data_IF_738337733613
#
_entry.id   IF_738337733613
#
_cell.length_a   1.000
_cell.length_b   1.000
_cell.length_c   1.000
_cell.angle_alpha   90.00
_cell.angle_beta   90.00
_cell.angle_gamma   90.00
#
_symmetry.space_group_name_H-M   'P 1'
#
loop_
_entity.id
_entity.type
_entity.pdbx_description
1 polymer ?
#
# COMPACT_ATOMS: atom_id res chain seq x y z
N UNK A 1 -21.21 -10.54 15.13
CA UNK A 1 -22.73 -11.10 14.43
C UNK A 1 -22.44 -10.66 12.88
N UNK A 2 -21.65 -9.59 12.51
CA UNK A 2 -22.22 -9.15 10.85
C UNK A 2 -20.76 -9.94 10.16
N UNK A 3 -19.57 -10.26 10.94
CA UNK A 3 -18.76 -11.08 10.16
C UNK A 3 -18.41 -12.37 9.94
N UNK A 4 -19.25 -13.02 10.54
CA UNK A 4 -19.73 -14.79 10.58
C UNK A 4 -20.23 -14.89 9.22
N UNK A 5 -21.00 -13.96 8.96
CA UNK A 5 -21.51 -14.72 7.57
C UNK A 5 -20.86 -14.19 6.35
N UNK A 6 -20.24 -13.30 6.34
CA UNK A 6 -19.44 -12.52 4.88
C UNK A 6 -18.30 -13.24 4.48
N UNK A 7 -17.86 -13.70 3.22
CA UNK A 7 -16.63 -14.02 2.48
C UNK A 7 -16.30 -12.58 1.64
N UNK A 8 -15.09 -13.17 1.44
CA UNK A 8 -14.48 -12.79 0.29
C UNK A 8 -14.80 -13.14 -1.24
N UNK A 9 -14.67 -12.27 -2.13
CA UNK A 9 -15.02 -13.26 -3.59
C UNK A 9 -14.04 -14.50 -3.53
N UNK A 10 -14.93 -15.20 -4.29
CA UNK A 10 -14.60 -16.96 -3.79
C UNK A 10 -14.56 -17.84 -3.29
N UNK A 11 -15.81 -17.18 -2.11
CA UNK A 11 -15.86 -18.09 -0.69
C UNK A 11 -15.29 -18.38 -0.13
N UNK A 12 -13.70 -17.52 0.41
CA UNK A 12 -12.78 -17.51 1.09
C UNK A 12 -12.82 -16.33 2.28
N UNK A 13 -12.32 -17.01 3.42
CA UNK A 13 -11.71 -15.63 4.47
C UNK A 13 -10.86 -14.76 4.38
N UNK A 14 -9.95 -15.64 3.67
CA UNK A 14 -8.76 -15.53 3.81
C UNK A 14 -7.68 -14.48 2.14
N UNK A 15 -7.92 -13.43 2.02
CA UNK A 15 -7.22 -12.43 1.40
C UNK A 15 -5.87 -12.34 1.59
N UNK A 16 -5.40 -12.46 0.48
CA UNK A 16 -3.50 -11.83 0.00
C UNK A 16 -3.16 -11.07 -0.80
N UNK A 17 -2.74 -10.37 -0.65
CA UNK A 17 -1.94 -8.92 -1.51
C UNK A 17 -0.44 -8.84 -1.07
N UNK A 18 0.20 -7.63 -1.57
CA UNK A 18 1.59 -7.14 -1.50
C UNK A 18 1.64 -5.66 -1.57
N UNK A 19 2.48 -4.95 -1.11
CA UNK A 19 3.09 -3.36 -0.86
C UNK A 19 3.83 -3.09 -1.33
N UNK A 20 4.53 -2.32 -2.22
CA UNK A 20 6.30 -2.41 -2.70
C UNK A 20 6.13 -1.35 -3.10
N UNK A 21 7.20 -0.57 -2.80
CA UNK A 21 7.47 0.83 -2.52
C UNK A 21 8.69 0.70 -3.84
N UNK A 22 8.53 2.65 -3.53
CA UNK A 22 10.02 3.17 -4.37
C UNK A 22 9.83 2.97 -5.79
N UNK A 23 9.34 2.17 -6.54
CA UNK A 23 9.10 2.18 -7.96
C UNK A 23 10.21 2.06 -8.65
N UNK A 24 11.35 1.11 -8.71
CA UNK A 24 12.55 0.25 -8.99
C UNK A 24 12.01 -0.53 -9.95
N UNK A 25 11.91 0.22 -11.42
CA UNK A 25 11.73 -0.75 -12.39
C UNK A 25 11.95 -2.12 -12.54
N UNK A 26 13.42 -1.69 -12.82
CA UNK A 26 14.39 -3.16 -12.90
C UNK A 26 13.81 -4.60 -12.16
N UNK A 27 13.76 -3.60 -10.80
CA UNK A 27 13.45 -4.73 -9.82
C UNK A 27 12.18 -5.20 -9.40
N UNK A 28 11.30 -4.00 -9.79
CA UNK A 28 9.90 -4.18 -9.83
C UNK A 28 9.12 -5.55 -11.21
N UNK A 29 10.41 -5.48 -12.22
CA UNK A 29 10.13 -6.40 -13.47
C UNK A 29 10.52 -7.87 -13.02
N UNK A 30 11.44 -8.00 -12.27
CA UNK A 30 12.08 -9.28 -11.86
C UNK A 30 11.20 -9.45 -10.71
N UNK A 31 10.25 -9.19 -9.75
CA UNK A 31 8.99 -9.38 -8.55
C UNK A 31 8.26 -9.94 -9.50
N UNK A 32 7.81 -8.95 -10.55
CA UNK A 32 6.24 -9.50 -11.77
C UNK A 32 6.55 -10.99 -12.06
N UNK A 33 7.90 -11.18 -12.25
CA UNK A 33 7.52 -12.27 -13.53
C UNK A 33 8.02 -13.27 -12.18
N UNK A 34 7.77 -13.42 -10.63
CA UNK A 34 7.71 -14.21 -9.79
C UNK A 34 6.17 -14.29 -9.78
N UNK A 35 5.66 -13.22 -9.10
CA UNK A 35 4.12 -13.05 -8.42
C UNK A 35 3.02 -13.48 -9.88
N UNK A 36 3.44 -12.58 -10.90
CA UNK A 36 2.27 -12.64 -11.82
C UNK A 36 1.79 -13.70 -12.44
N UNK A 37 2.88 -14.83 -12.46
CA UNK A 37 2.44 -16.40 -12.84
C UNK A 37 1.80 -17.35 -11.91
N UNK A 38 2.14 -16.60 -10.47
CA UNK A 38 1.54 -17.37 -9.23
C UNK A 38 -0.07 -16.63 -8.75
N UNK A 39 -0.29 -15.88 -9.60
CA UNK A 39 -1.69 -15.19 -9.88
C UNK A 39 -2.14 -14.40 -8.23
N UNK A 40 -0.91 -13.90 -8.12
CA UNK A 40 -0.56 -12.65 -6.95
C UNK A 40 -0.95 -11.50 -6.98
N UNK A 41 -1.81 -10.98 -6.69
CA UNK A 41 -1.84 -9.71 -6.93
C UNK A 41 -1.61 -8.50 -5.76
N UNK A 42 -1.77 -7.29 -6.32
CA UNK A 42 -1.04 -6.01 -5.12
C UNK A 42 -0.89 -4.37 -5.95
N UNK A 43 -0.29 -3.69 -4.78
CA UNK A 43 -0.08 -2.52 -5.04
C UNK A 43 1.31 -1.95 -5.05
N UNK A 44 1.76 -1.44 -5.97
CA UNK A 44 2.73 -0.46 -6.20
C UNK A 44 3.08 1.12 -5.94
N UNK A 45 3.60 1.38 -5.12
CA UNK A 45 3.33 2.70 -4.11
C UNK A 45 4.56 3.09 -4.89
N UNK A 46 4.33 4.58 -6.12
CA UNK A 46 5.20 5.23 -6.54
C UNK A 46 5.66 6.36 -6.49
N UNK A 47 6.90 6.52 -6.30
CA UNK A 47 6.86 8.37 -5.42
C UNK A 47 7.03 9.13 -6.84
N UNK A 48 7.13 8.61 -7.70
CA UNK A 48 6.73 9.18 -9.41
C UNK A 48 6.83 8.44 -10.80
N UNK A 49 6.73 8.63 -11.75
CA UNK A 49 6.86 8.14 -12.91
C UNK A 49 7.92 8.51 -13.88
N UNK A 50 9.32 8.38 -13.19
CA UNK A 50 10.66 8.67 -13.54
C UNK A 50 11.33 8.03 -14.52
N UNK A 51 11.68 9.39 -15.58
CA UNK A 51 12.18 8.95 -17.04
C UNK A 51 13.83 8.16 -16.61
N UNK A 52 14.29 8.53 -15.31
CA UNK A 52 15.47 7.65 -15.20
C UNK A 52 15.96 6.54 -15.80
N UNK A 53 14.62 5.69 -15.63
CA UNK A 53 14.13 3.88 -16.13
C UNK A 53 13.58 3.85 -18.14
N UNK A 54 13.74 5.12 -18.50
CA UNK A 54 14.08 4.59 -19.49
C UNK A 54 12.07 3.99 -20.23
N UNK A 55 11.55 4.18 -19.48
CA UNK A 55 10.11 4.16 -19.95
C UNK A 55 9.24 4.86 -20.20
N UNK A 56 8.12 5.33 -21.33
CA UNK A 56 7.44 5.81 -21.51
C UNK A 56 6.15 5.48 -20.72
N UNK A 57 5.51 6.62 -20.67
CA UNK A 57 4.01 6.14 -20.06
C UNK A 57 3.36 5.04 -20.07
N UNK A 58 3.45 4.33 -21.38
CA UNK A 58 2.54 3.07 -22.40
C UNK A 58 3.52 2.36 -21.39
N UNK A 59 5.17 2.34 -21.23
CA UNK A 59 5.65 1.08 -20.73
C UNK A 59 5.45 1.09 -19.45
N UNK A 60 5.07 2.02 -18.74
CA UNK A 60 5.17 2.40 -17.16
C UNK A 60 3.48 1.06 -17.13
N UNK A 61 2.32 1.51 -17.89
CA UNK A 61 1.33 0.43 -18.06
C UNK A 61 1.11 -0.47 -18.32
N UNK A 62 2.04 -0.68 -19.34
CA UNK A 62 2.03 -1.98 -19.07
C UNK A 62 3.23 -2.74 -18.29
N UNK A 63 4.18 -2.55 -17.73
CA UNK A 63 4.68 -3.21 -16.66
C UNK A 63 3.92 -3.35 -15.40
N UNK A 64 3.06 -2.53 -14.78
CA UNK A 64 2.26 -2.63 -13.90
C UNK A 64 0.98 -3.24 -14.32
N UNK A 65 0.62 -3.30 -15.38
CA UNK A 65 -0.62 -3.79 -15.93
C UNK A 65 -1.53 -4.87 -14.68
N UNK A 66 -2.41 -4.86 -14.57
CA UNK A 66 -3.52 -5.60 -13.23
C UNK A 66 -2.89 -5.48 -11.97
N UNK A 67 -2.08 -4.61 -11.63
CA UNK A 67 -1.55 -4.05 -10.56
C UNK A 67 -2.28 -2.88 -10.11
N UNK A 68 -2.45 -2.48 -8.93
CA UNK A 68 -2.80 -1.00 -8.17
C UNK A 68 -1.45 -0.38 -8.10
N UNK A 69 -1.37 0.90 -8.37
CA UNK A 69 -1.02 2.69 -7.96
C UNK A 69 -1.06 3.10 -7.22
N UNK A 70 -0.40 3.38 -5.65
CA UNK A 70 -0.93 4.05 -4.80
C UNK A 70 0.60 5.39 -4.93
N UNK A 71 -0.02 6.29 -4.31
CA UNK A 71 1.14 7.52 -3.93
C UNK A 71 1.88 7.26 -3.30
N UNK A 72 3.24 7.51 -3.40
CA UNK A 72 4.49 7.14 -2.57
C UNK A 72 5.07 8.89 -2.28
N UNK A 73 4.79 9.88 -2.37
CA UNK A 73 5.01 10.86 -2.74
C UNK A 73 6.20 11.75 -3.41
N UNK A 74 6.42 12.26 -4.31
CA UNK A 74 7.58 13.20 -5.07
C UNK A 74 8.42 13.54 -4.47
N UNK A 75 9.57 13.01 -4.67
CA UNK A 75 10.93 13.21 -3.81
C UNK A 75 11.25 12.38 -2.90
N UNK A 76 10.03 11.66 -2.32
CA UNK A 76 10.36 11.00 -0.97
C UNK A 76 10.76 11.44 0.16
N UNK A 77 10.23 12.24 0.82
CA UNK A 77 10.83 13.34 1.70
C UNK A 77 10.29 13.01 3.45
N UNK A 78 11.23 13.03 3.98
CA UNK A 78 11.17 13.00 5.65
C UNK A 78 9.84 13.80 5.71
N UNK A 79 9.05 13.91 6.94
CA UNK A 79 8.44 15.31 7.44
C UNK A 79 9.44 15.80 7.94
N UNK A 80 9.34 17.44 8.18
CA UNK A 80 10.26 18.10 8.90
C UNK A 80 9.72 17.72 10.87
N UNK A 81 8.77 17.88 11.18
CA UNK A 81 8.55 17.04 12.00
C UNK A 81 9.15 16.14 12.71
N UNK A 82 9.72 15.16 11.88
CA UNK A 82 10.83 14.02 12.42
C UNK A 82 12.04 14.55 13.58
N UNK A 83 11.99 14.01 14.67
CA UNK A 83 13.03 13.97 15.73
C UNK A 83 14.48 14.64 15.04
N UNK A 84 15.03 15.85 15.38
CA UNK A 84 16.52 16.04 14.73
C UNK A 84 16.06 16.35 13.10
N UNK A 85 15.69 16.35 12.61
CA UNK A 85 15.06 17.21 11.12
C UNK A 85 15.13 18.63 10.84
N UNK A 86 13.81 18.67 11.76
CA UNK A 86 13.33 20.23 11.81
C UNK A 86 14.49 21.44 12.75
N UNK A 87 15.33 20.58 13.45
CA UNK A 87 16.23 21.43 14.32
C UNK A 87 17.42 21.76 13.80
N UNK A 88 17.86 20.96 12.42
CA UNK A 88 19.06 21.72 11.67
C UNK A 88 19.02 22.87 11.41
N UNK A 89 20.29 23.49 11.45
CA UNK A 89 20.62 24.89 10.74
C UNK A 89 20.55 24.91 9.22
N UNK A 90 19.83 25.90 8.74
CA UNK A 90 19.41 26.28 7.27
C UNK A 90 21.05 26.21 6.76
N UNK A 91 21.38 26.11 5.71
CA UNK A 91 23.36 26.13 5.31
C UNK A 91 23.12 27.64 4.32
N UNK A 92 23.67 28.28 4.49
CA UNK A 92 24.00 29.58 3.53
C UNK A 92 24.32 29.04 2.10
N UNK A 93 25.00 27.98 2.10
CA UNK A 93 26.08 27.57 0.60
C UNK A 93 24.74 26.39 0.31
N UNK A 94 25.20 25.80 -0.90
CA UNK A 94 24.34 24.98 -1.91
C UNK A 94 25.00 23.45 -1.20
N UNK A 95 24.47 22.86 -1.67
CA UNK A 95 24.51 21.04 -1.04
C UNK A 95 25.61 20.84 -2.03
N UNK A 96 26.71 20.25 -0.78
CA UNK A 96 27.77 19.72 -1.60
C UNK A 96 28.34 18.71 -2.06
N UNK A 97 27.19 17.59 -2.00
CA UNK A 97 26.61 15.92 -1.68
C UNK A 97 26.87 15.63 -0.68
N UNK A 98 26.34 13.88 -0.51
CA UNK A 98 26.08 13.25 0.92
C UNK A 98 27.45 13.17 1.46
N UNK A 99 29.05 13.45 0.65
CA UNK A 99 29.72 12.58 1.72
C UNK A 99 30.76 14.28 2.63
N UNK A 100 30.43 15.58 1.49
CA UNK A 100 31.04 16.42 2.11
C UNK A 100 30.04 17.44 2.98
N UNK A 101 28.78 16.77 3.08
CA UNK A 101 27.43 18.06 3.83
C UNK A 101 27.62 17.66 5.21
N UNK A 102 27.50 18.76 5.91
CA UNK A 102 27.66 18.85 7.18
C UNK A 102 25.98 18.33 7.64
N UNK A 103 26.20 17.68 8.19
CA UNK A 103 24.93 16.25 8.77
C UNK A 103 23.62 17.19 10.06
N UNK A 104 24.75 18.36 10.40
CA UNK A 104 23.80 19.18 11.13
C UNK A 104 22.99 20.32 10.33
N UNK A 105 23.61 20.35 9.66
CA UNK A 105 22.51 20.69 8.53
C UNK A 105 21.64 20.69 7.58
N UNK A 106 21.09 21.31 6.75
CA UNK A 106 19.48 21.57 6.15
C UNK A 106 20.36 22.38 4.73
N UNK A 107 20.04 21.84 3.48
CA UNK A 107 20.33 22.65 2.73
C UNK A 107 18.97 23.17 1.64
N UNK A 108 19.19 23.97 1.27
CA UNK A 108 18.06 24.55 0.83
C UNK A 108 18.14 23.60 -0.81
N UNK A 109 16.12 23.64 -1.21
CA UNK A 109 16.26 23.32 -2.82
C UNK A 109 15.88 24.38 -3.63
N UNK A 110 15.52 24.22 -5.10
CA UNK A 110 14.57 24.72 -5.59
C UNK A 110 13.34 25.14 -5.64
N UNK A 111 12.78 24.03 -4.36
CA UNK A 111 11.29 24.41 -4.00
C UNK A 111 11.19 24.54 -2.55
N UNK A 112 10.27 25.72 -2.42
CA UNK A 112 10.03 26.59 -1.19
C UNK A 112 9.84 25.04 -0.18
N UNK A 113 10.16 25.46 0.86
CA UNK A 113 10.08 24.02 2.07
C UNK A 113 10.68 23.10 1.64
N UNK A 114 11.11 22.91 0.96
CA UNK A 114 11.98 21.41 0.77
C UNK A 114 13.51 21.77 0.90
N UNK A 115 14.25 20.62 1.56
CA UNK A 115 15.79 20.70 2.28
C UNK A 115 16.16 19.32 1.65
N UNK A 116 17.38 19.44 1.89
CA UNK A 116 18.46 18.10 1.61
C UNK A 116 19.05 17.82 2.91
N UNK A 117 19.08 16.89 3.31
CA UNK A 117 19.74 16.64 4.77
C UNK A 117 20.47 15.06 4.66
N UNK A 118 22.00 15.22 5.12
CA UNK A 118 22.80 14.27 4.58
C UNK A 118 22.61 13.29 6.02
N UNK A 119 22.81 11.65 5.91
CA UNK A 119 23.19 11.01 7.00
C UNK A 119 24.52 10.17 6.67
N UNK A 120 24.82 9.49 7.34
CA UNK A 120 25.86 8.74 7.30
C UNK A 120 26.51 8.24 6.24
N UNK A 121 25.48 7.37 5.49
CA UNK A 121 25.72 6.67 4.14
C UNK A 121 24.74 7.34 3.12
N UNK A 122 23.87 8.09 3.02
CA UNK A 122 22.57 8.24 2.25
C UNK A 122 22.48 10.28 2.60
N UNK A 123 21.87 10.69 1.63
CA UNK A 123 21.25 11.67 1.41
C UNK A 123 19.46 11.66 1.25
N UNK A 124 18.49 12.53 1.68
CA UNK A 124 17.42 12.68 1.13
C UNK A 124 16.36 13.81 1.29
N UNK A 125 15.46 14.35 0.61
CA UNK A 125 14.37 15.56 1.19
C UNK A 125 14.07 15.07 2.53
N UNK A 126 13.64 16.69 2.94
CA UNK A 126 12.93 16.72 3.97
C UNK A 126 11.61 17.78 3.47
N UNK A 127 10.86 17.83 4.44
CA UNK A 127 9.80 18.97 3.62
C UNK A 127 9.07 19.56 4.98
N UNK A 128 8.73 21.00 4.73
CA UNK A 128 7.29 21.19 5.51
C UNK A 128 6.32 20.85 5.06
N UNK A 129 5.41 20.45 6.22
CA UNK A 129 4.09 20.21 6.08
C UNK A 129 3.43 20.68 4.69
N UNK A 130 3.66 22.35 4.30
CA UNK A 130 2.46 22.28 3.33
C UNK A 130 3.79 22.23 1.61
N UNK A 131 4.84 22.08 1.69
CA UNK A 131 6.05 21.58 1.07
C UNK A 131 5.33 20.08 0.69
N UNK A 132 4.98 19.38 1.97
CA UNK A 132 5.01 17.84 1.80
C UNK A 132 3.62 17.32 0.96
N UNK A 133 2.68 18.21 1.19
CA UNK A 133 1.06 18.43 0.70
C UNK A 133 1.27 18.38 -0.67
N UNK A 134 1.89 19.50 -1.40
CA UNK A 134 1.83 19.94 -2.69
C UNK A 134 3.12 18.59 -3.19
N UNK A 135 4.05 18.45 -3.07
CA UNK A 135 4.82 17.16 -3.08
C UNK A 135 3.70 16.01 -3.37
N UNK A 136 2.74 15.81 -2.54
CA UNK A 136 1.70 14.55 -2.40
C UNK A 136 0.65 14.91 -3.80
N UNK A 137 0.32 16.08 -4.00
CA UNK A 137 -0.32 16.69 -4.95
C UNK A 137 0.01 16.30 -6.31
N UNK A 138 1.33 16.55 -6.33
CA UNK A 138 2.00 16.58 -7.54
C UNK A 138 2.62 15.10 -8.17
N UNK A 139 2.55 14.52 -6.86
CA UNK A 139 2.63 12.76 -7.57
C UNK A 139 1.44 12.51 -7.58
N UNK A 140 0.50 12.76 -7.21
CA UNK A 140 -1.19 12.21 -7.71
C UNK A 140 -1.29 12.64 -9.07
N UNK A 141 -1.00 14.02 -9.76
CA UNK A 141 -1.17 14.22 -10.72
C UNK A 141 -0.19 13.56 -11.60
N UNK A 142 0.94 13.70 -11.48
CA UNK A 142 1.98 12.92 -12.25
C UNK A 142 1.49 11.13 -12.48
N UNK A 143 1.51 10.54 -11.47
CA UNK A 143 0.78 8.96 -12.08
C UNK A 143 -0.40 9.21 -12.44
N UNK A 144 -1.70 10.34 -12.04
CA UNK A 144 -2.80 9.92 -12.54
C UNK A 144 -2.83 10.58 -14.51
N UNK A 145 -1.84 11.14 -14.92
CA UNK A 145 -1.54 11.82 -16.45
C UNK A 145 -0.93 9.85 -16.83
N UNK A 146 -0.36 8.98 -16.07
CA UNK A 146 -0.09 7.68 -16.99
C UNK A 146 -0.85 6.77 -16.75
N UNK A 147 -1.60 6.53 -15.12
CA UNK A 147 -2.68 5.79 -14.79
C UNK A 147 -3.93 5.74 -15.42
N UNK A 148 -4.22 6.83 -15.38
CA UNK A 148 -5.47 7.24 -15.26
C UNK A 148 -6.10 8.42 -14.31
N UNK A 149 -6.88 9.76 -14.72
CA UNK A 149 -7.53 10.43 -13.61
C UNK A 149 -8.23 9.31 -13.08
N UNK A 150 -8.27 9.53 -11.36
CA UNK A 150 -9.32 9.32 -10.33
C UNK A 150 -9.05 7.21 -9.93
N UNK A 151 -7.92 6.55 -10.81
CA UNK A 151 -7.20 5.52 -10.71
C UNK A 151 -6.11 5.20 -9.45
N UNK A 152 -5.50 6.40 -8.96
CA UNK A 152 -4.62 6.65 -7.82
C UNK A 152 -5.46 6.90 -6.48
N UNK A 153 -5.82 5.55 -5.53
CA UNK A 153 -6.68 5.96 -4.38
C UNK A 153 -6.06 5.90 -3.26
N UNK A 154 -4.78 5.20 -3.49
CA UNK A 154 -4.40 4.93 -2.03
C UNK A 154 -3.34 6.18 -1.77
N UNK A 155 -2.69 6.02 -0.64
CA UNK A 155 -1.39 6.45 -0.16
C UNK A 155 -0.47 6.25 1.03
N UNK A 156 0.45 6.20 0.49
CA UNK A 156 1.97 5.40 1.43
C UNK A 156 3.00 6.44 1.95
N UNK A 157 3.01 6.37 3.33
CA UNK A 157 3.95 7.67 3.87
C UNK A 157 5.44 6.96 3.57
N UNK A 158 6.54 7.83 2.45
CA UNK A 158 7.61 7.48 2.81
C UNK A 158 8.38 7.78 4.09
N UNK A 159 9.23 6.56 4.29
CA UNK A 159 9.40 6.42 5.54
C UNK A 159 8.53 5.79 6.64
N UNK A 160 7.75 6.65 7.73
CA UNK A 160 6.73 6.13 8.33
C UNK A 160 6.06 7.25 8.56
N UNK A 161 4.59 7.31 9.28
CA UNK A 161 3.59 8.43 9.71
C UNK A 161 4.49 9.13 10.64
N UNK A 162 4.55 10.84 9.91
CA UNK A 162 4.66 12.00 10.72
C UNK A 162 4.49 11.97 12.30
N UNK A 163 5.55 12.41 12.96
CA UNK A 163 5.15 12.23 14.89
C UNK A 163 4.38 13.36 14.85
N UNK A 164 4.39 14.82 14.02
CA UNK A 164 2.89 15.75 13.78
C UNK A 164 2.23 15.30 13.01
N UNK A 165 0.75 15.04 13.19
CA UNK A 165 -0.42 14.75 13.02
C UNK A 165 -1.25 15.09 12.29
N UNK A 166 -0.88 16.74 11.83
CA UNK A 166 -1.25 17.59 11.35
C UNK A 166 -0.95 17.54 9.74
N UNK A 167 -0.08 16.69 9.12
CA UNK A 167 0.67 16.32 8.30
C UNK A 167 -0.54 15.53 8.15
N UNK A 168 -1.19 14.39 8.13
CA UNK A 168 -1.96 13.09 8.66
C UNK A 168 -3.27 14.01 8.30
N UNK A 169 -3.90 14.67 9.10
CA UNK A 169 -4.60 15.70 8.72
C UNK A 169 -4.98 15.97 7.32
N UNK A 170 -3.70 17.17 6.76
CA UNK A 170 -3.93 17.50 5.50
C UNK A 170 -3.87 16.66 4.33
N UNK A 171 -3.09 15.45 4.57
CA UNK A 171 -2.88 14.36 3.39
C UNK A 171 -4.68 13.65 3.86
N UNK A 172 -5.33 13.45 4.82
CA UNK A 172 -7.03 12.91 4.36
C UNK A 172 -7.74 14.06 3.61
N UNK A 173 -7.47 15.20 4.01
CA UNK A 173 -8.69 15.95 2.85
C UNK A 173 -8.18 16.09 1.71
N UNK A 174 -6.89 15.25 1.28
CA UNK A 174 -6.85 14.73 -0.60
C UNK A 174 -7.86 13.97 -1.19
N UNK A 175 -8.78 13.37 0.07
CA UNK A 175 -9.56 11.91 -0.14
C UNK A 175 -9.06 10.89 -0.45
N UNK A 176 -7.51 10.54 -0.20
CA UNK A 176 -7.59 8.82 -0.36
C UNK A 176 -8.44 7.50 0.20
N UNK A 177 -8.59 6.91 -0.47
CA UNK A 177 -9.30 5.53 -0.05
C UNK A 177 -8.32 4.91 1.22
N UNK A 178 -7.30 4.75 1.22
CA UNK A 178 -6.79 4.56 2.39
C UNK A 178 -5.42 5.49 2.71
N UNK A 179 -4.58 5.09 4.28
CA UNK A 179 -2.86 5.41 4.09
C UNK A 179 -2.55 4.45 4.15
N UNK A 180 -1.23 4.09 4.41
CA UNK A 180 -0.30 3.25 4.83
C UNK A 180 0.52 3.96 5.62
N UNK A 181 0.84 3.57 6.55
CA UNK A 181 2.16 4.10 7.22
C UNK A 181 3.16 2.53 7.41
N UNK A 182 4.12 2.32 8.03
CA UNK A 182 5.23 1.25 8.36
C UNK A 182 4.81 0.63 9.57
N UNK A 183 5.11 -0.84 9.99
CA UNK A 183 5.15 -1.43 10.81
C UNK A 183 4.15 -2.80 11.04
N UNK A 184 4.04 -3.32 11.51
CA UNK A 184 2.89 -4.79 11.27
C UNK A 184 1.71 -4.37 12.52
N UNK A 185 1.04 -5.18 11.47
CA UNK A 185 -0.71 -5.59 11.81
C UNK A 185 -0.53 -7.10 12.31
N UNK A 186 -1.72 -7.48 12.63
CA UNK A 186 -2.30 -9.00 13.32
C UNK A 186 -2.36 -9.05 11.59
N UNK A 187 -3.43 -10.27 11.33
CA UNK A 187 -4.19 -10.34 10.03
C UNK A 187 -5.77 -10.09 10.00
N UNK A 188 -6.05 -9.31 10.90
CA UNK A 188 -6.98 -8.80 10.77
C UNK A 188 -7.81 -7.52 9.76
N UNK A 189 -8.67 -7.67 8.93
CA UNK A 189 -9.23 -5.94 8.56
C UNK A 189 -8.61 -5.27 9.01
N UNK A 190 -8.07 -4.46 8.01
CA UNK A 190 -8.00 -2.74 8.65
C UNK A 190 -9.16 -2.14 9.62
N UNK A 191 -8.89 -1.96 11.03
CA UNK A 191 -9.70 -1.40 11.46
C UNK A 191 -10.34 0.58 10.77
N UNK A 192 -9.05 0.88 10.55
CA UNK A 192 -9.06 2.24 10.29
C UNK A 192 -8.22 2.38 8.84
N UNK A 193 -8.51 2.92 8.21
CA UNK A 193 -8.22 3.45 6.56
C UNK A 193 -6.92 4.24 6.69
N UNK A 194 -6.55 5.11 8.05
CA UNK A 194 -5.50 6.24 7.84
C UNK A 194 -4.57 5.90 8.47
N UNK A 195 -4.42 4.82 8.85
CA UNK A 195 -3.62 4.12 9.98
C UNK A 195 -2.99 2.70 9.66
N UNK A 196 -3.24 2.24 8.64
CA UNK A 196 -3.09 0.53 8.71
C UNK A 196 -1.85 0.23 8.01
N UNK A 197 -1.08 -0.99 8.37
CA UNK A 197 0.08 -1.26 7.82
C UNK A 197 0.18 -2.61 7.04
N UNK A 198 1.43 -3.51 6.88
CA UNK A 198 1.62 -4.60 6.32
C UNK A 198 1.74 -6.09 7.61
N UNK A 199 1.57 -6.69 7.37
CA UNK A 199 1.88 -7.97 8.44
C UNK A 199 2.95 -8.62 8.03
N UNK A 200 3.31 -8.51 6.83
CA UNK A 200 5.42 -9.43 6.95
C UNK A 200 5.82 -8.35 5.94
N UNK A 201 7.64 -8.67 6.29
CA UNK A 201 8.43 -8.34 5.38
C UNK A 201 9.36 -9.69 4.42
N UNK A 202 10.23 -8.92 3.59
CA UNK A 202 11.01 -9.76 3.17
C UNK A 202 11.56 -11.10 3.90
N UNK A 203 12.33 -10.79 5.38
CA UNK A 203 12.89 -11.19 6.14
C UNK A 203 12.13 -12.47 7.23
N UNK A 204 10.63 -12.37 7.14
CA UNK A 204 9.57 -12.94 8.14
C UNK A 204 8.77 -13.38 6.95
N UNK A 205 8.61 -13.10 5.53
CA UNK A 205 6.95 -13.50 4.48
C UNK A 205 7.31 -14.89 4.93
N UNK A 206 8.20 -15.81 4.55
CA UNK A 206 7.14 -17.09 5.02
C UNK A 206 6.99 -17.69 6.42
N UNK A 207 7.32 -17.38 7.27
CA UNK A 207 7.49 -17.06 8.48
C UNK A 207 5.55 -17.15 8.60
N UNK A 208 5.58 -15.83 8.43
CA UNK A 208 4.28 -15.06 8.88
C UNK A 208 3.11 -15.80 7.40
N UNK A 209 3.49 -16.09 6.41
CA UNK A 209 2.85 -16.58 5.47
C UNK A 209 2.26 -18.12 6.06
N UNK A 210 2.81 -18.69 6.80
CA UNK A 210 2.69 -20.02 7.70
C UNK A 210 1.65 -19.68 8.69
N UNK A 211 2.04 -18.96 9.77
CA UNK A 211 1.03 -18.19 10.75
C UNK A 211 -0.38 -18.32 9.65
N UNK A 212 -0.32 -17.07 8.96
CA UNK A 212 -2.00 -16.93 8.14
C UNK A 212 -2.42 -18.24 8.41
N UNK A 213 -1.76 -18.91 7.48
CA UNK A 213 -2.45 -20.02 6.61
C UNK A 213 -3.12 -21.28 7.43
N UNK A 214 -2.45 -21.59 9.18
CA UNK A 214 -2.75 -22.10 10.18
C UNK A 214 -3.99 -21.40 10.80
N UNK A 215 -3.85 -20.29 10.47
CA UNK A 215 -5.49 -19.88 11.20
C UNK A 215 -6.40 -20.52 10.80
N UNK A 216 -7.41 -21.33 11.68
CA UNK A 216 -8.54 -22.31 11.49
C UNK A 216 -9.67 -21.33 11.31
N UNK A 217 -10.64 -21.38 10.53
CA UNK A 217 -12.12 -20.82 9.69
C UNK A 217 -13.04 -20.28 11.81
N UNK A 218 -12.74 -19.55 11.87
CA UNK A 218 -13.04 -18.93 13.27
C UNK A 218 -14.43 -18.03 13.00
N UNK A 219 -14.96 -17.65 11.82
CA UNK A 219 -15.91 -16.80 11.26
C UNK A 219 -15.62 -15.81 10.67
N UNK A 220 -14.49 -15.09 11.41
CA UNK A 220 -13.49 -13.61 10.83
C UNK A 220 -13.12 -14.02 9.79
N UNK A 221 -12.81 -12.90 8.75
CA UNK A 221 -11.87 -12.69 7.33
C UNK A 221 -11.19 -12.21 8.11
N UNK A 222 -9.65 -12.69 7.49
CA UNK A 222 -8.29 -12.40 7.77
C UNK A 222 -7.86 -11.50 6.23
N UNK A 223 -6.82 -10.78 6.31
CA UNK A 223 -5.99 -10.04 5.63
C UNK A 223 -4.71 -10.38 5.55
N UNK A 224 -3.79 -10.81 4.74
CA UNK A 224 -2.64 -10.91 4.52
C UNK A 224 -1.95 -9.72 3.86
N UNK A 225 -1.40 -8.83 3.88
CA UNK A 225 -0.99 -8.52 3.08
C UNK A 225 1.08 -8.50 3.54
N UNK A 226 1.78 -8.30 2.36
CA UNK A 226 3.06 -8.15 3.23
C UNK A 226 3.89 -6.84 2.46
N UNK A 227 4.79 -6.14 3.25
CA UNK A 227 5.07 -4.85 2.52
C UNK A 227 7.29 -4.54 2.22
N UNK A 228 7.15 -4.46 1.10
CA UNK A 228 8.71 -4.60 1.00
C UNK A 228 9.13 -3.46 0.02
N UNK A 229 10.16 -2.86 -0.42
CA UNK A 229 11.19 -2.42 -1.83
C UNK A 229 11.56 -3.99 -2.00
N UNK A 230 11.14 -4.06 -3.94
CA UNK A 230 11.59 -5.05 -4.89
C UNK A 230 12.73 -4.98 -4.38
N UNK A 231 13.95 -4.41 -3.94
CA UNK A 231 15.04 -4.10 -3.42
C UNK A 231 15.94 -4.79 -2.55
N UNK A 232 15.18 -4.78 -1.17
CA UNK A 232 15.07 -5.36 -0.32
C UNK A 232 15.49 -7.02 -0.73
N UNK A 233 14.83 -7.83 -1.28
CA UNK A 233 15.64 -8.78 -2.06
C UNK A 233 16.82 -9.20 -2.75
N UNK A 234 17.04 -8.15 -3.79
CA UNK A 234 17.90 -7.94 -4.43
C UNK A 234 19.14 -8.04 -2.90
N UNK A 235 19.28 -6.64 -1.98
CA UNK A 235 20.24 -6.08 -1.49
C UNK A 235 20.62 -7.49 0.07
N UNK A 236 19.33 -7.98 -0.13
CA UNK A 236 19.79 -9.41 1.55
C UNK A 236 20.11 -10.99 0.86
N UNK A 237 20.19 -10.78 -1.05
CA UNK A 237 20.18 -12.08 -1.89
C UNK A 237 19.21 -13.09 -1.71
N UNK A 238 17.97 -12.79 -1.49
CA UNK A 238 16.90 -13.74 -0.92
C UNK A 238 15.21 -13.73 -1.76
N UNK A 239 15.94 -13.44 -3.50
CA UNK A 239 14.69 -13.92 -4.32
C UNK A 239 14.10 -15.03 -3.67
N UNK A 240 14.94 -16.11 -3.41
CA UNK A 240 14.37 -17.55 -3.35
C UNK A 240 13.36 -17.40 -2.07
N UNK A 241 12.93 -16.95 -1.25
CA UNK A 241 11.57 -16.30 -0.34
C UNK A 241 10.68 -16.13 -1.04
N UNK A 242 10.66 -15.00 -2.13
CA UNK A 242 9.76 -14.71 -2.99
C UNK A 242 9.19 -15.82 -3.82
N UNK A 243 10.03 -16.68 -4.75
CA UNK A 243 9.72 -18.02 -5.12
C UNK A 243 9.02 -18.91 -4.37
N UNK A 244 9.62 -19.03 -3.12
CA UNK A 244 8.56 -19.94 -2.61
C UNK A 244 7.69 -19.63 -2.22
N UNK A 245 7.31 -18.57 -1.45
CA UNK A 245 5.97 -17.77 -1.14
C UNK A 245 5.08 -18.19 -2.52
N UNK A 246 5.33 -17.75 -3.62
CA UNK A 246 4.72 -17.78 -4.78
C UNK A 246 4.32 -18.86 -5.09
N UNK A 247 5.05 -20.17 -5.41
CA UNK A 247 5.29 -21.59 -5.37
C UNK A 247 4.01 -22.29 -4.41
N UNK A 248 4.34 -21.81 -2.81
CA UNK A 248 3.34 -22.46 -2.00
C UNK A 248 2.12 -21.78 -1.55
N UNK A 249 2.28 -21.00 -1.66
CA UNK A 249 0.94 -19.51 -1.41
C UNK A 249 0.13 -18.91 -2.93
N UNK A 250 0.83 -19.19 -4.07
CA UNK A 250 0.17 -18.18 -4.98
C UNK A 250 -0.68 -19.83 -6.21
N UNK A 251 -1.45 -19.14 -6.89
CA UNK A 251 -2.69 -20.23 -7.53
C UNK A 251 -3.66 -21.29 -6.75
N UNK A 252 -3.60 -21.13 -5.50
CA UNK A 252 -4.83 -20.85 -4.65
C UNK A 252 -6.60 -20.96 -4.20
N UNK A 253 -7.25 -20.35 -5.75
CA UNK A 253 -7.72 -19.15 -5.08
C UNK A 253 -9.09 -20.00 -4.54
N UNK A 254 -9.06 -21.19 -4.02
CA UNK A 254 -10.26 -21.88 -3.12
C UNK A 254 -9.67 -21.55 -1.76
N UNK A 255 -8.38 -20.79 -1.58
CA UNK A 255 -7.84 -20.88 -0.30
C UNK A 255 -7.91 -19.58 -0.03
N UNK A 256 -7.63 -18.65 -0.97
CA UNK A 256 -7.23 -16.95 -0.99
C UNK A 256 -7.57 -16.39 -1.65
N UNK A 257 -8.13 -15.22 -1.26
CA UNK A 257 -8.73 -14.11 -2.98
C UNK A 257 -7.30 -13.56 -2.59
N UNK A 258 -6.85 -13.44 -4.08
CA UNK A 258 -5.80 -12.54 -4.70
C UNK A 258 -6.64 -10.99 -4.80
N UNK A 259 -6.07 -10.19 -3.92
CA UNK A 259 -6.60 -8.60 -4.43
C UNK A 259 -6.09 -7.57 -4.20
N UNK A 260 -5.57 -6.68 -4.88
CA UNK A 260 -4.98 -5.37 -4.78
C UNK A 260 -5.28 -4.33 -3.16
N UNK A 261 -4.72 -3.78 -2.60
CA UNK A 261 -4.87 -3.27 -1.33
C UNK A 261 -6.25 -2.44 -1.86
N UNK A 262 -6.33 -2.08 -2.74
CA UNK A 262 -7.73 -0.81 -3.22
C UNK A 262 -8.59 -1.77 -3.22
N UNK A 263 -8.51 -3.13 -3.78
CA UNK A 263 -10.07 -4.03 -3.50
C UNK A 263 -10.12 -4.53 -2.82
N UNK A 264 -9.22 -4.89 -1.45
CA UNK A 264 -10.02 -5.07 -0.14
C UNK A 264 -10.46 -3.97 0.39
N UNK A 265 -10.16 -2.66 0.80
CA UNK A 265 -10.80 -1.43 1.02
C UNK A 265 -12.06 -1.27 0.17
N UNK A 266 -12.51 -1.75 -0.79
CA UNK A 266 -13.14 -1.45 -1.21
C UNK A 266 -14.44 -2.43 -0.78
N UNK A 267 -14.06 -3.53 -0.99
CA UNK A 267 -14.75 -4.70 -0.55
C UNK A 267 -15.55 -4.25 1.19
N UNK A 268 -14.36 -3.81 1.52
CA UNK A 268 -14.52 -3.96 3.03
C UNK A 268 -15.72 -2.89 3.20
N UNK A 269 -15.68 -1.56 2.71
CA UNK A 269 -16.57 -0.54 2.22
C UNK A 269 -17.99 -1.21 2.26
N UNK A 270 -18.23 -2.49 1.29
CA UNK A 270 -19.47 -2.50 0.86
C UNK A 270 -19.66 -3.66 1.75
N UNK A 271 -18.98 -4.02 2.22
CA UNK A 271 -19.46 -4.92 3.74
C UNK A 271 -19.71 -4.16 4.60
N UNK A 272 -19.37 -2.25 4.65
CA UNK A 272 -19.68 -2.13 6.00
C UNK A 272 -21.16 -1.01 5.77
N UNK A 273 -21.47 -0.58 4.39
CA UNK A 273 -22.74 -0.35 3.65
C UNK A 273 -23.69 -1.30 4.06
N UNK A 274 -23.32 -2.60 3.82
CA UNK A 274 -24.60 -3.65 4.17
C UNK A 274 -25.69 -3.41 5.25
N UNK A 275 -26.81 -3.60 5.28
CA UNK A 275 -27.74 -3.37 6.24
C UNK A 275 -28.04 -5.17 6.88
N UNK A 276 -27.95 -5.49 7.76
CA UNK A 276 -28.27 -6.77 8.42
C UNK A 276 -29.56 -6.39 9.58
N UNK A 277 -30.29 -7.92 9.18
CA UNK A 277 -31.61 -7.25 10.43
C UNK A 277 -31.78 -9.20 10.57
N UNK A 278 -32.66 -9.07 11.59
CA UNK A 278 -33.02 -10.76 11.48
C UNK A 278 -33.82 -11.23 10.42
N UNK A 279 -33.85 -10.43 9.64
CA UNK A 279 -35.17 -10.86 8.33
C UNK A 279 -34.49 -11.33 7.00
N UNK A 280 -33.10 -10.33 7.20
CA UNK A 280 -32.46 -10.09 6.09
C UNK A 280 -31.01 -9.42 5.65
N UNK A 281 -30.35 -9.51 4.45
CA UNK A 281 -29.13 -8.59 4.38
C UNK A 281 -29.92 -7.67 2.82
N UNK A 282 -29.44 -6.53 3.03
CA UNK A 282 -29.33 -5.45 2.00
C UNK A 282 -28.06 -5.05 1.76
N UNK A 283 -27.58 -5.12 0.58
CA UNK A 283 -26.54 -5.15 0.28
C UNK A 283 -26.83 -3.48 -0.29
N UNK A 284 -26.34 -2.29 -0.03
CA UNK A 284 -26.59 -0.92 -0.62
C UNK A 284 -25.00 -0.34 -1.03
N UNK A 285 -24.22 -1.17 -1.45
CA UNK A 285 -23.36 -0.84 -2.35
C UNK A 285 -23.12 -1.40 -3.72
N UNK A 286 -21.96 -0.69 -4.38
CA UNK A 286 -22.10 -1.09 -5.80
C UNK A 286 -21.41 -2.21 -6.34
N UNK A 287 -20.62 -2.89 -4.91
CA UNK A 287 -19.96 -4.24 -5.02
C UNK A 287 -20.70 -5.08 -4.89
N UNK A 288 -20.86 -6.72 -5.51
CA UNK A 288 -20.75 -8.07 -5.05
C UNK A 288 -20.47 -8.54 -3.81
N UNK A 289 -21.54 -8.78 -2.92
CA UNK A 289 -20.96 -9.08 -1.70
C UNK A 289 -21.37 -10.35 -1.21
N UNK A 290 -20.91 -11.68 -0.89
CA UNK A 290 -20.46 -13.09 -0.37
C UNK A 290 -21.27 -13.32 0.85
N UNK A 291 -22.27 -13.98 0.68
CA UNK A 291 -22.66 -14.50 2.49
C UNK A 291 -23.05 -16.07 2.12
N UNK A 292 -23.21 -16.79 3.45
CA UNK A 292 -23.81 -17.74 3.54
C UNK A 292 -24.74 -17.58 4.40
N UNK A 293 -25.91 -18.40 4.44
CA UNK A 293 -26.76 -18.55 5.14
C UNK A 293 -27.56 -19.90 5.46
N UNK A 294 -27.21 -20.54 6.29
CA UNK A 294 -27.85 -21.93 6.76
C UNK A 294 -27.17 -22.70 5.67
N UNK A 295 -25.96 -22.69 5.61
CA UNK A 295 -25.18 -23.45 4.88
C UNK A 295 -25.53 -23.38 3.69
N UNK A 296 -25.93 -22.28 3.12
CA UNK A 296 -26.25 -21.80 1.34
C UNK A 296 -25.71 -20.71 0.96
N UNK A 297 -24.82 -20.81 -0.14
CA UNK A 297 -23.78 -19.25 -0.56
C UNK A 297 -24.67 -18.87 -1.04
N UNK A 298 -24.68 -17.45 -0.80
CA UNK A 298 -25.61 -16.14 -1.43
C UNK A 298 -24.93 -15.29 -1.95
N UNK A 299 -24.67 -15.56 -3.09
CA UNK A 299 -24.16 -13.67 -4.18
C UNK A 299 -25.22 -12.69 -4.12
N UNK A 300 -24.98 -11.95 -3.44
CA UNK A 300 -25.83 -10.57 -3.04
C UNK A 300 -25.54 -9.19 -4.03
N UNK A 301 -26.11 -9.26 -4.95
CA UNK A 301 -25.55 -7.88 -5.97
C UNK A 301 -26.53 -6.95 -5.55
N UNK A 302 -25.58 -5.65 -6.06
CA UNK A 302 -25.66 -4.25 -5.96
C UNK A 302 -27.17 -3.79 -5.28
N UNK A 303 -27.35 -3.55 -4.47
CA UNK A 303 -29.00 -2.75 -4.09
C UNK A 303 -30.00 -3.74 -3.80
N UNK A 304 -29.20 -5.12 -3.87
CA UNK A 304 -30.63 -6.66 -3.93
C UNK A 304 -30.94 -6.49 -2.24
N UNK A 305 -31.73 -7.23 -2.01
CA UNK A 305 -32.08 -8.42 -0.63
C UNK A 305 -32.26 -9.47 -0.41
N UNK A 306 -31.77 -9.77 0.43
CA UNK A 306 -31.76 -11.57 0.66
C UNK A 306 -32.88 -11.63 1.94
N UNK A 307 -33.54 -12.37 1.89
CA UNK A 307 -34.44 -12.34 3.15
C UNK A 307 -33.80 -13.79 3.48
N UNK A 308 -33.98 -13.93 5.24
CA UNK A 308 -33.33 -15.16 5.43
C UNK A 308 -34.87 -15.98 6.18
#
# INVERSE_FOLDING_TARGET
MKSEIFYFPGWTRKAVSFTIDDGNVPLDRKFLNIVRPAGIYGTFNLTSVNARWGLSPEGYRELYRGYEIANHVSCHPFAMSEPNLGTRAVADEPFPGADKADKEKMYKTDKEGVYLVAFSTYWSHIATREAYVELAKRSQRELEEVFGKGNIVGFVWPYHLPHDLSYLDEIMKLGYLYIRRTGYTDFSLPETRERWSYGAHHANLLERAAEFEAIEDDGEMRFFCFGVHSHDFENNNCWDVLETFADKYGNRPEDFWYATVREVFEYEDALRAATVTESGVINNSEKVIYMKHNGKRVTLHPHCEYKF
#
